data_IF_438339701232
#
_entry.id   IF_438339701232
#
_cell.length_a   1.000
_cell.length_b   1.000
_cell.length_c   1.000
_cell.angle_alpha   90.00
_cell.angle_beta   90.00
_cell.angle_gamma   90.00
#
_symmetry.space_group_name_H-M   'P 1'
#
loop_
_entity.id
_entity.type
_entity.pdbx_description
1 polymer ?
#
# COMPACT_ATOMS: atom_id res chain seq x y z
N UNK A 1 -11.82 -12.90 6.91
CA UNK A 1 -12.44 -11.08 7.32
C UNK A 1 -11.66 -10.12 6.24
N UNK A 2 -11.93 -9.59 5.66
CA UNK A 2 -11.38 -9.03 4.19
C UNK A 2 -11.10 -7.69 4.99
N UNK A 3 -9.92 -7.12 4.94
CA UNK A 3 -9.29 -6.02 5.55
C UNK A 3 -9.93 -4.74 4.90
N UNK A 4 -10.49 -3.93 5.96
CA UNK A 4 -11.14 -2.75 5.76
C UNK A 4 -10.48 -1.53 5.34
N UNK A 5 -10.39 -0.67 4.26
CA UNK A 5 -10.04 0.57 3.75
C UNK A 5 -9.04 1.47 5.01
N UNK A 6 -9.72 1.65 5.92
CA UNK A 6 -8.87 2.33 7.23
C UNK A 6 -8.07 1.12 7.24
N UNK A 7 -8.13 0.76 7.80
CA UNK A 7 -7.30 -0.82 7.98
C UNK A 7 -6.02 -0.93 6.99
N UNK A 8 -6.00 -0.64 5.78
CA UNK A 8 -5.47 -1.16 4.60
C UNK A 8 -4.48 0.76 4.36
N UNK A 9 -5.39 1.25 4.88
CA UNK A 9 -4.62 2.51 4.45
C UNK A 9 -3.44 3.08 6.02
N UNK A 10 -4.01 2.50 6.94
CA UNK A 10 -3.42 2.40 8.55
C UNK A 10 -2.24 1.50 8.35
N UNK A 11 -2.25 0.45 7.50
CA UNK A 11 -1.46 -0.43 7.34
C UNK A 11 0.28 0.20 6.38
N UNK A 12 0.12 0.92 5.66
CA UNK A 12 0.85 1.38 4.80
C UNK A 12 1.90 2.69 5.70
N UNK A 13 2.16 3.11 6.90
CA UNK A 13 2.50 3.90 7.90
C UNK A 13 3.05 2.75 9.08
N UNK A 14 2.94 1.03 8.86
CA UNK A 14 3.74 0.22 10.18
C UNK A 14 5.07 0.16 9.72
N UNK A 15 5.61 0.22 10.60
CA UNK A 15 6.99 -0.20 10.42
C UNK A 15 7.56 -1.03 10.05
N UNK A 16 8.64 -1.29 9.34
CA UNK A 16 9.55 -2.52 8.84
C UNK A 16 10.96 -2.66 9.06
N UNK A 17 11.32 -3.89 9.20
CA UNK A 17 12.46 -4.66 9.43
C UNK A 17 12.54 -5.69 8.92
N UNK A 18 14.24 -5.96 8.27
CA UNK A 18 14.41 -7.01 7.62
C UNK A 18 16.10 -6.53 8.06
N UNK A 19 16.65 -7.48 6.92
CA UNK A 19 18.29 -7.95 6.82
C UNK A 19 18.61 -7.87 5.14
N UNK A 20 19.96 -7.19 5.09
CA UNK A 20 20.23 -6.89 3.79
C UNK A 20 22.05 -6.98 4.40
N UNK A 21 22.40 -8.08 3.52
CA UNK A 21 24.07 -8.07 3.40
C UNK A 21 24.70 -8.21 5.20
N UNK A 22 23.84 -8.86 6.15
CA UNK A 22 24.42 -8.97 7.00
C UNK A 22 23.79 -7.82 8.36
N UNK A 23 23.28 -7.01 7.34
CA UNK A 23 23.13 -5.54 8.36
C UNK A 23 21.29 -5.43 8.27
N UNK A 24 20.87 -5.24 9.82
CA UNK A 24 19.68 -5.18 10.07
C UNK A 24 19.25 -3.79 9.69
N UNK A 25 17.87 -3.27 8.69
CA UNK A 25 17.44 -2.58 8.30
C UNK A 25 16.03 -2.11 8.88
N UNK A 26 15.93 -1.08 9.48
CA UNK A 26 14.90 -0.72 10.02
C UNK A 26 14.43 0.50 9.71
N UNK A 27 12.77 0.44 9.12
CA UNK A 27 12.26 1.85 8.73
C UNK A 27 10.78 2.05 9.44
N UNK A 28 11.49 3.54 9.79
CA UNK A 28 10.06 4.04 10.65
C UNK A 28 8.76 4.05 9.57
N UNK A 29 7.95 4.21 10.52
CA UNK A 29 6.03 3.99 9.60
C UNK A 29 6.03 5.15 8.90
N UNK A 30 6.36 6.19 9.28
CA UNK A 30 6.27 7.58 8.60
C UNK A 30 7.38 7.49 6.96
N UNK A 31 8.33 6.99 7.13
CA UNK A 31 9.29 6.82 6.08
C UNK A 31 8.73 5.47 4.65
N UNK A 32 7.83 4.96 5.93
CA UNK A 32 7.61 3.38 4.60
C UNK A 32 7.41 3.43 3.02
N UNK A 33 6.80 4.56 2.62
CA UNK A 33 6.03 4.56 1.33
C UNK A 33 7.50 5.59 0.51
N UNK A 34 8.38 6.07 1.37
CA UNK A 34 9.36 6.63 0.37
C UNK A 34 10.57 6.06 0.41
N UNK A 35 10.52 4.81 0.72
CA UNK A 35 11.40 3.03 0.09
C UNK A 35 10.40 2.41 -0.59
N UNK A 36 9.84 2.86 -1.14
CA UNK A 36 8.71 1.68 -2.58
C UNK A 36 10.09 1.76 -3.60
N UNK A 37 10.65 0.90 -4.03
CA UNK A 37 11.74 0.45 -5.00
C UNK A 37 10.71 -0.59 -6.34
N UNK A 38 11.15 0.67 -7.67
CA UNK A 38 10.70 0.02 -8.71
C UNK A 38 11.16 -1.71 -8.56
N UNK A 39 10.22 -2.50 -9.11
CA UNK A 39 10.54 -3.84 -9.55
C UNK A 39 10.10 -4.92 -10.89
N UNK A 40 11.04 -5.79 -11.92
CA UNK A 40 10.77 -5.89 -12.62
C UNK A 40 10.34 -7.56 -12.87
N UNK A 41 10.21 -8.20 -11.25
CA UNK A 41 9.92 -9.55 -10.97
C UNK A 41 8.77 -10.12 -11.88
N UNK A 42 7.92 -9.35 -12.00
CA UNK A 42 6.68 -9.47 -13.47
C UNK A 42 7.06 -8.10 -14.33
N UNK A 43 8.00 -8.87 -15.74
CA UNK A 43 8.20 -8.04 -16.57
C UNK A 43 7.16 -7.32 -17.15
N UNK A 44 6.42 -7.82 -17.30
CA UNK A 44 4.90 -7.33 -18.19
C UNK A 44 4.49 -6.48 -17.40
N UNK A 45 4.07 -5.95 -15.62
CA UNK A 45 3.63 -5.25 -14.89
C UNK A 45 4.90 -3.82 -14.26
N UNK A 46 3.97 -3.07 -14.41
CA UNK A 46 4.78 -1.78 -13.73
C UNK A 46 4.20 -1.92 -12.31
N UNK A 47 5.40 -2.38 -11.54
CA UNK A 47 5.35 -2.89 -10.23
C UNK A 47 6.32 -1.96 -9.13
N UNK A 48 6.06 -1.72 -8.22
CA UNK A 48 6.81 -1.24 -7.14
C UNK A 48 6.96 -2.23 -5.49
N UNK A 49 7.94 -2.21 -5.04
CA UNK A 49 7.82 -3.10 -3.59
C UNK A 49 7.88 -2.15 -2.72
N UNK A 50 6.97 -2.54 -1.83
CA UNK A 50 7.60 -2.22 0.14
C UNK A 50 7.86 -2.80 0.33
N UNK A 51 8.59 -2.55 1.62
CA UNK A 51 9.00 -3.82 2.72
C UNK A 51 7.83 -3.94 3.51
N UNK A 52 7.47 -4.67 4.30
CA UNK A 52 6.31 -5.02 4.71
C UNK A 52 6.83 -5.97 6.94
N UNK A 53 6.52 -5.29 7.19
CA UNK A 53 6.50 -5.53 8.58
C UNK A 53 7.84 -5.96 8.97
N UNK A 54 7.83 -7.03 10.36
CA UNK A 54 9.58 -7.72 10.41
C UNK A 54 9.57 -8.74 9.38
N UNK A 55 10.40 -9.09 9.10
CA UNK A 55 10.96 -10.08 8.36
C UNK A 55 12.14 -11.24 8.78
N UNK A 56 12.54 -10.28 10.40
CA UNK A 56 13.67 -11.49 11.00
C UNK A 56 13.24 -12.77 11.36
N UNK A 57 12.16 -13.54 11.57
CA UNK A 57 11.74 -13.84 12.45
C UNK A 57 11.48 -14.84 11.41
N UNK A 58 11.33 -14.95 10.57
CA UNK A 58 11.17 -15.40 8.92
C UNK A 58 12.72 -16.34 9.12
N UNK A 59 13.77 -15.97 9.52
CA UNK A 59 14.90 -16.83 9.36
C UNK A 59 15.17 -18.02 10.14
N UNK A 60 14.27 -18.05 11.35
CA UNK A 60 14.40 -19.49 12.21
C UNK A 60 12.89 -20.06 11.59
N UNK A 61 12.20 -19.39 11.38
CA UNK A 61 10.96 -19.94 11.02
C UNK A 61 11.12 -20.79 9.89
N UNK A 62 12.19 -20.67 8.90
CA UNK A 62 12.59 -21.31 7.47
C UNK A 62 14.16 -22.12 7.85
N UNK A 63 14.15 -21.80 9.07
CA UNK A 63 16.15 -22.51 9.87
C UNK A 63 16.58 -22.51 8.88
N UNK A 64 16.62 -21.35 8.86
CA UNK A 64 17.67 -20.33 7.75
C UNK A 64 18.62 -19.16 8.73
N UNK A 65 18.50 -19.41 10.07
CA UNK A 65 19.20 -18.59 11.17
C UNK A 65 19.89 -17.40 10.49
N UNK A 66 21.35 -17.98 10.24
CA UNK A 66 22.11 -17.11 9.74
C UNK A 66 22.10 -16.75 8.75
N UNK A 67 21.22 -16.44 7.66
CA UNK A 67 21.35 -16.10 6.63
C UNK A 67 21.96 -14.48 6.38
N UNK A 68 22.24 -14.20 4.95
CA UNK A 68 22.67 -12.62 5.27
C UNK A 68 21.86 -11.65 4.90
N UNK A 69 20.72 -12.29 4.09
CA UNK A 69 19.31 -11.19 3.72
C UNK A 69 18.39 -12.15 3.76
N UNK A 70 17.45 -11.58 4.41
CA UNK A 70 15.99 -11.62 4.51
C UNK A 70 15.07 -10.48 4.59
N UNK A 71 14.09 -10.79 2.79
CA UNK A 71 13.18 -9.83 2.97
C UNK A 71 12.21 -9.78 2.85
N UNK A 72 10.89 -9.47 3.25
CA UNK A 72 9.45 -9.82 2.99
C UNK A 72 8.67 -8.35 2.48
N UNK A 73 8.15 -8.26 1.30
CA UNK A 73 7.36 -6.84 0.71
C UNK A 73 6.06 -7.08 0.32
N UNK A 74 5.43 -6.36 -0.23
CA UNK A 74 4.22 -6.08 -0.59
C UNK A 74 4.48 -5.47 -2.12
N UNK A 75 3.83 -5.81 -2.89
CA UNK A 75 3.77 -5.24 -4.50
C UNK A 75 2.76 -4.08 -4.38
N UNK A 76 3.07 -2.93 -5.08
CA UNK A 76 1.44 -2.03 -5.42
C UNK A 76 1.77 -1.63 -6.99
N UNK A 77 1.20 -1.38 -7.51
CA UNK A 77 0.98 -0.42 -8.79
C UNK A 77 2.28 0.56 -9.38
N UNK A 78 3.20 0.33 -9.65
CA UNK A 78 3.90 2.06 -9.85
C UNK A 78 3.25 3.12 -9.63
N UNK A 79 3.33 4.31 -8.65
CA UNK A 79 2.89 5.66 -8.54
C UNK A 79 2.29 5.58 -7.40
N UNK A 80 1.73 4.32 -6.96
CA UNK A 80 0.82 4.19 -5.30
C UNK A 80 1.46 4.83 -4.37
N UNK A 81 2.96 4.45 -4.16
CA UNK A 81 3.70 4.90 -2.86
C UNK A 81 3.58 6.51 -2.98
N UNK A 82 4.05 7.12 -4.26
CA UNK A 82 4.33 8.48 -4.31
C UNK A 82 2.63 9.31 -4.26
N UNK A 83 1.59 8.39 -4.59
CA UNK A 83 0.54 9.48 -4.11
C UNK A 83 0.17 8.64 -2.39
N UNK A 84 0.34 8.23 -2.18
CA UNK A 84 0.19 7.34 -0.72
C UNK A 84 0.69 8.87 0.14
N UNK A 85 2.08 8.50 -0.26
CA UNK A 85 2.87 9.85 0.79
C UNK A 85 2.52 11.24 0.56
N UNK A 86 2.13 11.35 -0.56
CA UNK A 86 1.57 13.07 -0.22
C UNK A 86 0.27 13.16 0.53
N UNK A 87 -0.37 12.08 0.49
CA UNK A 87 -1.65 11.65 1.54
C UNK A 87 -1.27 12.14 2.64
N UNK A 88 -0.24 11.15 3.20
CA UNK A 88 0.42 11.17 4.62
C UNK A 88 0.60 12.73 4.76
N UNK A 89 1.55 13.25 4.20
CA UNK A 89 2.20 14.71 4.13
C UNK A 89 0.99 15.84 4.60
N UNK A 90 -0.16 15.46 3.87
CA UNK A 90 -1.18 16.61 3.81
C UNK A 90 -2.27 15.78 4.97
N UNK A 91 -1.96 14.84 5.69
CA UNK A 91 -2.66 14.35 7.20
C UNK A 91 -4.50 13.65 6.71
N UNK A 92 -4.58 13.04 5.42
CA UNK A 92 -5.50 12.13 5.22
C UNK A 92 -5.53 10.94 5.69
N UNK A 93 -4.53 10.65 6.02
CA UNK A 93 -4.20 9.47 7.05
C UNK A 93 -4.47 9.30 8.29
N UNK A 94 -4.64 10.67 8.43
CA UNK A 94 -4.46 11.13 10.44
C UNK A 94 -5.53 10.30 10.79
N UNK A 95 -5.98 10.12 11.98
CA UNK A 95 -7.08 9.53 12.97
C UNK A 95 -7.16 10.38 13.61
N UNK A 96 -6.79 11.74 14.07
CA UNK A 96 -7.35 12.74 14.36
C UNK A 96 -8.86 13.19 13.78
N UNK A 97 -9.64 13.60 15.31
CA UNK A 97 -11.07 14.25 14.56
C UNK A 97 -11.22 15.53 14.03
N UNK A 98 -12.23 15.45 12.75
CA UNK A 98 -12.24 16.69 12.46
C UNK A 98 -13.26 17.44 12.69
N UNK A 99 -12.54 18.40 12.73
CA UNK A 99 -13.23 19.95 13.63
C UNK A 99 -14.63 19.89 13.75
N UNK A 100 -15.28 20.36 14.90
CA UNK A 100 -16.33 20.14 15.17
C UNK A 100 -17.23 20.84 15.05
N UNK A 101 -16.86 22.46 14.37
CA UNK A 101 -17.59 23.16 13.73
C UNK A 101 -17.37 23.40 12.20
N UNK A 102 -16.95 22.47 11.71
CA UNK A 102 -16.63 22.54 10.19
C UNK A 102 -17.53 21.11 9.57
N UNK A 103 -18.37 21.62 8.68
CA UNK A 103 -19.59 20.30 8.22
C UNK A 103 -18.87 20.22 6.74
N UNK A 104 -18.21 19.07 6.98
CA UNK A 104 -17.01 18.64 5.76
C UNK A 104 -17.82 17.10 5.19
N UNK A 105 -18.96 17.74 4.05
CA UNK A 105 -19.68 16.48 3.43
C UNK A 105 -19.13 15.81 2.32
N UNK A 106 -18.59 16.52 1.57
CA UNK A 106 -17.69 16.39 0.11
C UNK A 106 -16.03 16.72 0.18
N UNK A 107 -15.18 15.69 -0.69
CA UNK A 107 -14.12 15.57 -1.03
C UNK A 107 -13.16 16.94 -1.08
N UNK A 108 -13.91 17.73 -2.03
CA UNK A 108 -13.12 19.39 -2.18
C UNK A 108 -13.24 20.08 -0.72
N UNK A 109 -14.39 20.00 0.25
CA UNK A 109 -14.15 20.86 1.54
C UNK A 109 -13.21 19.66 2.05
N UNK A 110 -12.83 18.54 2.31
CA UNK A 110 -11.83 17.71 2.78
C UNK A 110 -10.54 18.46 2.52
N UNK A 111 -10.39 18.24 0.98
CA UNK A 111 -9.10 18.38 0.45
C UNK A 111 -8.60 20.08 0.78
N UNK A 112 -9.78 21.01 0.64
CA UNK A 112 -9.46 22.37 1.08
C UNK A 112 -8.90 22.57 2.39
N UNK A 113 -9.15 21.98 3.76
CA UNK A 113 -9.00 21.66 4.81
C UNK A 113 -7.64 21.16 4.92
N UNK A 114 -7.31 20.15 4.73
CA UNK A 114 -6.13 19.48 4.77
C UNK A 114 -5.01 20.13 3.93
N UNK A 115 -5.12 20.85 3.02
CA UNK A 115 -4.56 21.99 2.33
C UNK A 115 -4.38 23.50 2.91
N UNK A 116 -4.94 23.58 3.67
CA UNK A 116 -5.29 24.51 4.66
C UNK A 116 -4.43 24.37 5.82
N UNK A 117 -5.15 23.59 6.94
CA UNK A 117 -4.06 23.14 7.96
C UNK A 117 -2.77 22.69 7.81
N UNK A 118 -2.11 22.08 6.63
CA UNK A 118 -0.75 21.71 6.97
C UNK A 118 -0.27 22.48 5.78
N UNK A 119 -0.73 23.59 5.50
CA UNK A 119 -0.18 24.41 4.48
C UNK A 119 1.30 24.57 3.60
N UNK A 120 1.22 23.18 2.55
CA UNK A 120 2.20 23.24 1.67
C UNK A 120 3.05 24.73 1.25
N UNK A 121 3.57 24.95 2.13
CA UNK A 121 4.37 26.19 2.05
C UNK A 121 5.68 26.22 1.02
N UNK A 122 6.10 24.73 1.17
CA UNK A 122 7.13 24.22 -0.36
C UNK A 122 7.04 23.33 -0.77
N UNK A 123 5.79 22.51 -0.86
CA UNK A 123 5.87 21.37 -1.37
C UNK A 123 4.91 20.91 -2.60
N UNK A 124 5.09 21.41 -3.78
CA UNK A 124 4.11 21.08 -4.83
C UNK A 124 3.68 19.45 -4.87
N UNK A 125 2.17 19.33 -4.27
CA UNK A 125 1.87 17.99 -4.85
C UNK A 125 2.15 17.31 -6.00
N UNK A 126 2.84 15.89 -5.89
CA UNK A 126 2.95 15.34 -6.64
C UNK A 126 2.55 14.95 -7.79
N UNK A 127 2.74 15.23 -9.82
CA UNK A 127 1.81 15.14 -10.47
C UNK A 127 0.76 14.07 -10.42
N UNK A 128 1.33 12.61 -10.29
CA UNK A 128 0.50 12.06 -9.87
C UNK A 128 -0.61 12.35 -8.89
N UNK A 129 -0.22 12.78 -7.86
CA UNK A 129 -1.43 12.88 -6.54
C UNK A 129 -2.24 14.44 -7.22
N UNK A 130 -1.97 14.83 -7.68
CA UNK A 130 -2.70 15.95 -8.65
C UNK A 130 -3.42 15.07 -9.46
N UNK A 131 -3.15 14.88 -10.47
CA UNK A 131 -3.73 13.80 -11.55
C UNK A 131 -5.10 13.00 -11.00
N UNK A 132 -4.54 12.20 -9.33
CA UNK A 132 -5.32 11.50 -8.50
C UNK A 132 -6.59 12.58 -8.37
N UNK A 133 -6.23 13.18 -7.36
CA UNK A 133 -7.36 13.80 -6.50
C UNK A 133 -8.51 14.65 -7.50
N UNK A 134 -7.63 15.16 -8.88
CA UNK A 134 -8.95 15.61 -9.89
C UNK A 134 -9.36 14.57 -10.64
N UNK A 135 -9.34 13.36 -10.47
CA UNK A 135 -9.83 12.07 -10.60
C UNK A 135 -11.08 11.88 -9.67
N UNK A 136 -10.67 11.85 -8.61
CA UNK A 136 -11.83 11.78 -7.55
C UNK A 136 -12.81 12.63 -7.84
N UNK A 137 -12.47 14.26 -7.88
CA UNK A 137 -13.31 15.09 -8.57
C UNK A 137 -14.36 15.38 -7.00
N UNK A 138 -14.82 16.82 -7.27
CA UNK A 138 -14.83 17.97 -6.11
C UNK A 138 -16.66 16.87 -5.24
N UNK A 139 -16.97 16.69 -5.81
CA UNK A 139 -18.73 15.84 -5.03
C UNK A 139 -18.76 14.64 -4.14
N UNK A 140 -17.72 14.41 -4.41
CA UNK A 140 -17.82 12.76 -3.40
C UNK A 140 -18.39 12.97 -2.06
N UNK A 141 -18.55 12.30 -1.71
CA UNK A 141 -19.35 12.38 -0.34
C UNK A 141 -18.79 11.89 0.79
N UNK A 142 -17.85 12.64 1.88
CA UNK A 142 -17.55 11.84 2.80
C UNK A 142 -17.97 11.01 4.18
N UNK A 143 -19.22 11.31 3.50
CA UNK A 143 -20.00 10.36 4.51
C UNK A 143 -20.49 10.16 6.41
N UNK A 144 -20.52 11.27 7.02
CA UNK A 144 -20.53 11.18 8.37
C UNK A 144 -19.53 10.75 9.09
N UNK A 145 -18.55 10.90 8.67
CA UNK A 145 -16.89 10.59 9.21
C UNK A 145 -16.30 11.51 10.66
N UNK A 146 -16.36 10.80 11.29
CA UNK A 146 -15.55 11.33 12.61
C UNK A 146 -13.76 11.53 12.38
N UNK A 147 -13.08 11.47 11.77
CA UNK A 147 -11.62 11.62 11.43
C UNK A 147 -10.99 12.11 10.39
N UNK A 148 -9.92 12.48 9.71
CA UNK A 148 -9.75 12.57 8.56
C UNK A 148 -9.68 11.07 8.02
N UNK A 149 -8.58 10.26 8.40
CA UNK A 149 -9.04 9.00 7.95
C UNK A 149 -9.92 8.48 7.30
N UNK A 150 -11.42 8.33 8.22
CA UNK A 150 -12.89 7.55 7.98
C UNK A 150 -13.13 9.05 6.82
N UNK A 151 -13.21 10.01 6.93
CA UNK A 151 -13.64 11.04 5.85
C UNK A 151 -12.52 10.11 3.97
N UNK A 152 -11.96 9.90 4.25
CA UNK A 152 -10.69 9.95 3.43
C UNK A 152 -10.70 8.32 2.42
N UNK A 153 -11.07 7.00 3.53
CA UNK A 153 -11.65 5.99 3.24
C UNK A 153 -12.80 5.91 2.61
N UNK A 154 -14.03 6.70 2.98
CA UNK A 154 -15.04 6.52 2.58
C UNK A 154 -15.14 7.55 0.81
N UNK A 155 -13.93 8.34 0.85
CA UNK A 155 -14.03 8.56 -0.04
C UNK A 155 -13.71 7.78 -1.41
N UNK A 156 -12.38 7.35 -0.73
CA UNK A 156 -11.87 6.00 -1.98
C UNK A 156 -13.29 4.48 -1.85
N UNK A 157 -13.81 4.67 -0.90
CA UNK A 157 -14.47 3.19 -1.38
C UNK A 157 -15.38 3.74 -2.20
N UNK A 158 -15.72 4.38 -2.43
CA UNK A 158 -16.84 5.26 -3.02
C UNK A 158 -16.27 4.58 -5.13
N UNK A 159 -14.80 5.36 -5.00
CA UNK A 159 -13.85 5.58 -5.98
C UNK A 159 -13.43 4.62 -6.57
N UNK A 160 -12.90 3.41 -5.52
CA UNK A 160 -12.28 2.54 -5.96
C UNK A 160 -12.30 1.18 -5.80
N UNK A 161 -13.75 1.10 -5.33
CA UNK A 161 -14.28 -0.02 -5.78
C UNK A 161 -14.45 -0.90 -6.88
N UNK A 162 -14.55 -2.71 -7.00
CA UNK A 162 -14.44 -2.73 -8.23
C UNK A 162 -15.59 -3.29 -8.37
N UNK A 163 -15.96 -3.40 -9.67
CA UNK A 163 -17.30 -3.49 -10.07
C UNK A 163 -17.48 -5.47 -10.27
N UNK A 164 -18.68 -5.34 -10.81
CA UNK A 164 -19.18 -6.87 -10.57
C UNK A 164 -18.13 -7.63 -12.20
N UNK A 165 -17.98 -6.88 -12.82
CA UNK A 165 -16.84 -7.44 -14.29
C UNK A 165 -15.77 -7.46 -14.27
N UNK A 166 -14.79 -6.40 -12.81
CA UNK A 166 -13.40 -6.60 -12.64
C UNK A 166 -13.20 -8.00 -11.87
N UNK A 167 -11.54 -7.84 -12.57
CA UNK A 167 -10.70 -9.20 -11.74
C UNK A 167 -9.88 -8.56 -10.77
N UNK A 168 -9.65 -9.24 -9.90
CA UNK A 168 -8.56 -8.81 -8.99
C UNK A 168 -7.47 -9.95 -9.17
N UNK A 169 -6.22 -9.39 -9.00
CA UNK A 169 -4.83 -9.65 -9.74
C UNK A 169 -4.20 -10.25 -8.32
N UNK A 170 -3.34 -11.66 -8.10
CA UNK A 170 -2.79 -12.14 -7.12
C UNK A 170 -1.21 -12.03 -7.92
N UNK A 171 -0.68 -11.48 -7.22
CA UNK A 171 0.89 -11.86 -7.74
C UNK A 171 2.20 -12.07 -6.52
N UNK A 172 2.62 -12.96 -6.49
CA UNK A 172 3.51 -13.73 -5.35
C UNK A 172 4.60 -13.95 -6.13
N UNK A 173 5.92 -14.17 -5.78
CA UNK A 173 7.29 -14.16 -5.92
C UNK A 173 8.13 -14.86 -4.81
N UNK A 174 8.81 -15.55 -5.07
CA UNK A 174 9.86 -15.63 -4.06
C UNK A 174 10.86 -16.03 -4.91
N UNK A 175 12.30 -15.39 -4.39
CA UNK A 175 14.05 -15.66 -4.70
C UNK A 175 14.58 -16.13 -3.43
N UNK A 176 15.09 -17.27 -3.98
CA UNK A 176 16.55 -17.79 -2.75
C UNK A 176 17.69 -18.09 -3.44
N UNK A 177 18.39 -17.13 -3.42
CA UNK A 177 19.87 -17.39 -3.32
C UNK A 177 20.87 -18.35 -2.48
N UNK A 178 21.38 -19.49 -3.03
CA UNK A 178 22.05 -20.29 -2.56
C UNK A 178 23.46 -20.28 -3.19
N UNK A 179 24.65 -20.31 -2.22
CA UNK A 179 26.22 -20.43 -2.30
C UNK A 179 26.29 -22.36 -2.40
N UNK A 180 26.14 -22.87 -3.75
CA UNK A 180 26.66 -23.88 -3.57
C UNK A 180 27.71 -24.38 -3.71
N UNK A 181 29.09 -23.53 -3.08
CA UNK A 181 30.36 -23.48 -2.73
C UNK A 181 30.87 -23.21 -3.72
N UNK A 182 32.53 -23.07 -3.39
CA UNK A 182 33.39 -22.90 -4.53
C UNK A 182 33.23 -21.85 -5.21
N UNK A 183 32.57 -20.53 -4.88
CA UNK A 183 32.26 -19.52 -5.51
C UNK A 183 31.04 -19.33 -6.09
N UNK A 184 29.98 -20.19 -6.44
CA UNK A 184 29.28 -20.06 -7.25
C UNK A 184 28.15 -20.05 -6.57
N UNK A 185 27.10 -19.37 -7.02
CA UNK A 185 26.14 -18.86 -6.36
C UNK A 185 24.90 -19.02 -7.32
N UNK A 186 23.40 -19.43 -7.02
CA UNK A 186 22.54 -19.89 -7.80
C UNK A 186 21.38 -19.23 -7.14
N UNK A 187 20.09 -18.79 -8.38
CA UNK A 187 18.77 -18.09 -7.54
C UNK A 187 18.16 -19.21 -8.05
N UNK A 188 16.98 -19.37 -6.94
CA UNK A 188 16.01 -20.47 -7.23
C UNK A 188 15.13 -19.59 -7.12
N UNK A 189 14.08 -19.31 -8.10
CA UNK A 189 12.80 -18.44 -7.93
C UNK A 189 11.62 -19.25 -7.90
N UNK A 190 10.64 -18.77 -7.90
CA UNK A 190 9.35 -19.49 -7.55
C UNK A 190 7.76 -18.11 -7.91
N UNK A 191 7.43 -18.03 -8.98
CA UNK A 191 6.24 -17.57 -9.10
C UNK A 191 4.78 -17.52 -9.03
N UNK A 192 3.63 -16.96 -8.41
CA UNK A 192 2.38 -17.61 -8.81
C UNK A 192 1.50 -16.16 -9.35
N UNK A 193 0.95 -16.27 -10.27
CA UNK A 193 0.16 -15.28 -10.91
C UNK A 193 -1.37 -15.84 -11.14
N UNK A 194 -1.86 -15.26 -10.33
CA UNK A 194 -3.79 -15.80 -10.90
C UNK A 194 -4.79 -14.25 -10.54
N UNK A 195 -5.71 -14.78 -11.86
CA UNK A 195 -6.72 -13.72 -11.51
C UNK A 195 -7.77 -13.98 -10.68
N UNK A 196 -8.79 -13.40 -10.11
CA UNK A 196 -9.61 -14.36 -9.27
C UNK A 196 -10.88 -13.29 -9.77
N UNK A 197 -12.39 -13.77 -10.07
CA UNK A 197 -13.03 -13.20 -10.10
C UNK A 197 -13.81 -13.13 -8.76
N UNK A 198 -14.05 -11.22 -8.10
CA UNK A 198 -15.05 -11.67 -7.16
C UNK A 198 -16.54 -12.24 -6.91
N UNK A 199 -16.88 -13.05 -5.93
CA UNK A 199 -18.08 -13.77 -6.32
C UNK A 199 -18.85 -12.88 -5.65
N UNK A 200 -20.07 -12.18 -6.95
CA UNK A 200 -21.34 -12.18 -6.29
C UNK A 200 -21.81 -12.35 -4.95
N UNK A 201 -22.70 -11.80 -4.00
CA UNK A 201 -23.01 -12.27 -3.13
C UNK A 201 -24.51 -13.13 -3.72
N UNK A 202 -24.67 -14.02 -3.82
CA UNK A 202 -25.86 -15.12 -4.19
C UNK A 202 -25.64 -15.81 -5.36
N UNK A 203 -24.83 -15.72 -5.98
CA UNK A 203 -24.53 -17.09 -6.98
C UNK A 203 -23.85 -18.11 -5.71
N UNK A 204 -24.22 -19.05 -5.51
CA UNK A 204 -23.88 -20.43 -5.30
C UNK A 204 -23.12 -20.68 -6.36
N UNK A 205 -22.00 -21.61 -6.13
CA UNK A 205 -20.89 -22.52 -6.95
C UNK A 205 -21.61 -23.34 -7.48
N UNK A 206 -22.50 -23.78 -8.63
CA UNK A 206 -22.66 -24.64 -9.09
C UNK A 206 -21.32 -25.67 -9.38
N UNK A 207 -20.53 -26.92 -8.52
CA UNK A 207 -19.94 -27.40 -9.17
C UNK A 207 -20.14 -28.81 -10.25
N UNK A 208 -19.68 -28.61 -11.17
CA UNK A 208 -18.56 -29.05 -11.95
C UNK A 208 -17.54 -30.16 -12.09
#
# INVERSE_FOLDING_TARGET
MLMSIPGALKALQRPAQFKELGCVVSIAGPDMLSHATPVRTVPDLALEQLPNGNALPYADLYGIPDVPTIFRGTYRYRGFSAIMQDCVALGLLSTASLPPNVDIKQWSQLLELVLHDNNPTDKQLGQHTTAFFAWIGDQVPTQDAKTYLQAFANVLEQRLSMDAEDRDLVVLTHAVEVDIGDGAVEVHSASLMGYVRIACPGQERESA
#
